data_IF_618367579541
#
_entry.id   IF_618367579541
#
_cell.length_a   1.000
_cell.length_b   1.000
_cell.length_c   1.000
_cell.angle_alpha   90.00
_cell.angle_beta   90.00
_cell.angle_gamma   90.00
#
_symmetry.space_group_name_H-M   'P 1'
#
loop_
_entity.id
_entity.type
_entity.pdbx_description
1 polymer ?
#
# COMPACT_ATOMS: atom_id res chain seq x y z
N UNK A 1 -20.06 6.63 -1.55
CA UNK A 1 -19.34 5.52 -0.89
C UNK A 1 -18.24 6.10 0.10
N UNK A 2 -18.19 5.72 1.24
CA UNK A 2 -16.50 6.23 1.68
C UNK A 2 -15.61 5.25 1.57
N UNK A 3 -14.13 5.78 1.64
CA UNK A 3 -13.21 4.97 1.65
C UNK A 3 -12.00 4.85 2.46
N UNK A 4 -11.78 3.78 2.55
CA UNK A 4 -11.03 3.19 4.32
C UNK A 4 -9.86 3.50 4.22
N UNK A 5 -9.04 5.00 3.17
CA UNK A 5 -7.94 5.66 3.06
C UNK A 5 -8.65 7.06 2.90
N UNK A 6 -8.28 8.21 3.01
CA UNK A 6 -8.48 9.54 2.84
C UNK A 6 -7.03 10.21 2.70
N UNK A 7 -6.65 10.80 1.48
CA UNK A 7 -5.71 11.36 1.89
C UNK A 7 -5.82 13.01 1.04
N UNK A 8 -5.45 13.82 2.57
CA UNK A 8 -5.75 14.94 2.40
C UNK A 8 -3.85 15.62 2.12
N UNK A 9 -3.79 17.39 2.57
CA UNK A 9 -2.79 18.03 2.09
C UNK A 9 -2.35 17.66 3.73
N UNK A 10 -3.14 17.84 4.95
CA UNK A 10 -1.83 17.25 6.07
C UNK A 10 -1.54 15.79 6.39
N UNK A 11 -2.49 15.36 5.79
CA UNK A 11 -2.18 13.89 5.94
C UNK A 11 -2.69 12.71 5.12
N UNK A 12 -2.73 11.45 6.04
CA UNK A 12 -3.20 10.46 5.53
C UNK A 12 -4.29 10.02 6.52
N UNK A 13 -5.73 9.64 6.63
CA UNK A 13 -6.46 9.67 7.46
C UNK A 13 -7.04 8.10 7.24
N UNK A 14 -7.10 7.11 8.07
CA UNK A 14 -7.55 5.76 7.81
C UNK A 14 -8.67 5.83 8.72
N UNK A 15 -10.13 4.59 8.16
CA UNK A 15 -11.11 4.34 9.14
C UNK A 15 -11.00 3.04 8.97
N UNK A 16 -10.26 2.39 10.17
CA UNK A 16 -10.07 0.77 10.85
C UNK A 16 -11.49 0.37 10.53
N UNK A 17 -12.80 0.87 11.11
CA UNK A 17 -14.07 0.19 11.06
C UNK A 17 -14.49 -0.21 9.69
N UNK A 18 -14.41 0.52 8.95
CA UNK A 18 -14.56 0.14 7.50
C UNK A 18 -13.73 -0.21 6.50
N UNK A 19 -12.64 -0.61 6.97
CA UNK A 19 -11.54 -1.77 6.65
C UNK A 19 -11.77 -3.44 6.87
N UNK A 20 -11.94 -4.24 5.94
CA UNK A 20 -11.97 -5.43 6.12
C UNK A 20 -10.51 -6.26 6.65
N UNK A 21 -10.89 -7.21 7.30
CA UNK A 21 -9.33 -7.56 7.95
C UNK A 21 -8.82 -8.74 6.72
N UNK A 22 -7.57 -9.18 6.31
CA UNK A 22 -6.65 -9.72 5.66
C UNK A 22 -6.44 -8.92 4.18
N UNK A 23 -6.47 -7.68 4.06
CA UNK A 23 -6.84 -6.83 3.07
C UNK A 23 -5.82 -5.96 3.08
N UNK A 24 -4.80 -5.44 1.83
CA UNK A 24 -4.14 -4.81 1.67
C UNK A 24 -4.93 -3.25 1.14
N UNK A 25 -4.86 -1.95 1.84
CA UNK A 25 -5.02 -0.97 1.38
C UNK A 25 -3.81 0.35 1.21
N UNK A 26 -3.80 0.58 0.05
CA UNK A 26 -2.67 1.65 -0.71
C UNK A 26 -2.87 2.72 -0.53
N UNK A 27 -2.45 3.90 -0.34
CA UNK A 27 -2.34 5.54 -1.00
C UNK A 27 -1.11 5.75 -1.23
N UNK A 28 -1.26 6.98 -1.98
CA UNK A 28 0.43 7.79 -1.73
C UNK A 28 0.52 9.35 -1.36
N UNK A 29 1.27 9.18 -0.91
CA UNK A 29 1.43 10.60 0.01
C UNK A 29 2.86 11.10 0.41
N UNK A 30 2.97 12.18 -0.10
CA UNK A 30 4.30 12.94 -0.20
C UNK A 30 5.63 12.17 -1.08
N UNK A 31 4.91 11.29 -2.37
CA UNK A 31 5.60 10.65 -3.03
C UNK A 31 6.12 9.02 -2.18
N UNK A 32 5.76 8.90 -1.05
CA UNK A 32 5.79 7.75 -1.17
C UNK A 32 4.67 6.71 -0.66
N UNK A 33 4.37 5.55 -1.03
CA UNK A 33 3.53 4.31 -0.70
C UNK A 33 3.13 4.52 0.55
N UNK A 34 2.06 4.54 1.32
CA UNK A 34 1.31 4.25 2.51
C UNK A 34 1.08 3.29 1.93
N UNK A 35 1.16 1.65 2.93
CA UNK A 35 0.81 0.36 2.71
C UNK A 35 -0.12 0.18 3.87
N UNK A 36 -1.00 -0.23 4.02
CA UNK A 36 -1.94 -0.53 5.62
C UNK A 36 -2.64 -1.95 5.46
N UNK A 37 -2.39 -2.97 6.49
CA UNK A 37 -2.95 -4.29 6.81
C UNK A 37 -3.96 -4.01 7.89
N UNK A 38 -4.61 -4.77 7.51
CA UNK A 38 -5.44 -4.84 8.89
C UNK A 38 -5.12 -6.74 9.30
N UNK A 39 -4.58 -7.30 10.14
CA UNK A 39 -4.99 -8.40 10.14
C UNK A 39 -5.42 -9.27 11.10
N UNK A 40 -5.97 -10.23 11.40
CA UNK A 40 -6.56 -11.09 11.99
C UNK A 40 -7.22 -10.75 13.88
N UNK A 41 -6.47 -10.26 14.42
CA UNK A 41 -6.70 -9.51 15.61
C UNK A 41 -6.62 -8.21 15.74
N UNK A 42 -7.47 -7.77 14.48
CA UNK A 42 -7.79 -6.22 14.08
C UNK A 42 -6.57 -4.99 14.24
N UNK A 43 -5.53 -4.99 14.51
CA UNK A 43 -4.35 -4.40 14.59
C UNK A 43 -4.39 -4.20 13.24
N UNK A 44 -3.87 -2.73 12.94
CA UNK A 44 -3.96 -1.80 11.64
C UNK A 44 -2.05 -1.67 11.70
N UNK A 45 -1.36 -2.57 10.78
CA UNK A 45 0.00 -2.46 10.29
C UNK A 45 -0.01 -1.77 9.20
N UNK A 46 0.48 -0.63 9.31
CA UNK A 46 1.21 0.62 8.40
C UNK A 46 2.78 0.65 8.31
N UNK A 47 2.76 0.65 6.61
CA UNK A 47 4.21 0.18 6.18
C UNK A 47 4.65 1.61 5.22
N UNK A 48 5.42 2.57 5.22
CA UNK A 48 5.88 3.42 3.99
C UNK A 48 6.69 2.72 3.33
N UNK A 49 6.78 3.19 1.98
CA UNK A 49 7.79 2.41 0.68
C UNK A 49 8.17 3.58 -0.27
N UNK A 50 9.58 3.86 0.07
CA UNK A 50 10.21 4.99 -0.78
C UNK A 50 10.62 4.43 -2.38
N UNK A 51 10.87 2.89 -2.03
CA UNK A 51 11.62 2.80 -3.40
C UNK A 51 10.76 3.38 -4.46
N UNK A 52 11.61 3.90 -5.28
CA UNK A 52 10.99 4.78 -6.46
C UNK A 52 10.40 3.95 -7.52
N UNK A 53 10.94 2.61 -7.47
CA UNK A 53 10.02 1.60 -9.09
C UNK A 53 8.92 1.77 -8.19
N UNK A 54 9.14 1.04 -7.12
CA UNK A 54 7.46 0.49 -6.21
C UNK A 54 6.32 1.88 -6.49
N UNK A 55 6.81 2.65 -5.99
CA UNK A 55 5.81 3.90 -6.05
C UNK A 55 5.59 4.28 -7.17
N UNK A 56 6.28 4.53 -8.58
CA UNK A 56 6.10 4.70 -9.60
C UNK A 56 5.06 3.65 -10.33
N UNK A 57 5.52 2.54 -10.37
CA UNK A 57 4.66 1.51 -10.48
C UNK A 57 3.09 1.08 -9.75
N UNK A 58 3.27 1.47 -8.72
CA UNK A 58 1.93 1.84 -7.83
C UNK A 58 0.94 3.15 -8.62
N UNK A 59 1.71 4.07 -8.83
CA UNK A 59 1.21 5.80 -9.07
C UNK A 59 0.79 4.85 -10.80
N UNK A 60 1.51 4.75 -11.85
CA UNK A 60 1.17 4.39 -12.83
C UNK A 60 0.17 3.10 -13.25
N UNK A 61 -0.13 2.16 -12.05
CA UNK A 61 -1.37 1.09 -11.85
C UNK A 61 -2.47 1.92 -11.88
N UNK A 62 -3.26 2.11 -13.11
CA UNK A 62 -4.69 2.58 -12.80
C UNK A 62 -5.67 1.39 -11.80
N UNK A 63 -5.71 0.87 -10.93
CA UNK A 63 -6.14 -0.24 -9.96
C UNK A 63 -5.26 -1.99 -10.07
N UNK A 64 -4.20 -1.82 -10.18
CA UNK A 64 -3.80 -2.95 -10.15
C UNK A 64 -3.39 -3.39 -8.93
N UNK A 65 -3.68 -4.59 -8.49
CA UNK A 65 -3.54 -5.29 -6.84
C UNK A 65 -2.09 -5.49 -6.70
N UNK A 66 -1.82 -4.19 -5.64
CA UNK A 66 -1.13 -3.62 -4.67
C UNK A 66 0.18 -5.20 -4.43
N UNK A 67 -0.92 -6.07 -4.02
CA UNK A 67 -0.22 -7.63 -3.68
C UNK A 67 0.78 -8.20 -5.04
N UNK A 68 0.23 -8.20 -6.18
CA UNK A 68 0.53 -8.15 -7.20
C UNK A 68 2.30 -7.37 -7.42
N UNK A 69 1.93 -6.37 -7.51
CA UNK A 69 3.45 -5.65 -8.08
C UNK A 69 3.90 -5.33 -6.71
N UNK A 70 3.95 -5.56 -5.31
CA UNK A 70 4.89 -6.10 -4.60
C UNK A 70 5.80 -7.29 -4.66
N UNK A 71 4.45 -8.53 -5.15
CA UNK A 71 5.29 -9.99 -5.59
C UNK A 71 6.20 -10.25 -6.80
N UNK A 72 6.07 -9.42 -8.02
CA UNK A 72 6.57 -8.89 -8.45
C UNK A 72 8.02 -8.42 -8.50
N UNK A 73 7.69 -7.19 -7.78
CA UNK A 73 9.68 -6.48 -7.21
C UNK A 73 10.17 -7.55 -6.29
N UNK A 74 9.55 -8.40 -5.09
CA UNK A 74 10.39 -8.96 -4.36
C UNK A 74 11.37 -10.14 -5.19
N UNK A 75 10.38 -11.07 -6.40
CA UNK A 75 11.22 -11.87 -7.52
C UNK A 75 12.16 -11.74 -8.30
N UNK A 76 11.61 -9.97 -8.67
CA UNK A 76 12.77 -9.12 -9.62
C UNK A 76 14.04 -9.11 -9.08
N UNK A 77 14.37 -8.94 -7.40
CA UNK A 77 15.08 -8.75 -6.17
C UNK A 77 15.94 -9.75 -5.90
N UNK A 78 15.40 -10.74 -5.74
CA UNK A 78 15.66 -12.90 -5.84
C UNK A 78 16.31 -12.59 -7.00
N UNK A 79 16.12 -12.51 -8.08
CA UNK A 79 16.98 -12.92 -9.64
C UNK A 79 18.04 -11.90 -9.54
N UNK A 80 18.17 -10.82 -9.06
CA UNK A 80 19.24 -9.73 -9.24
C UNK A 80 20.80 -10.11 -7.94
N UNK A 81 19.82 -11.20 -6.65
CA UNK A 81 20.63 -11.89 -6.02
C UNK A 81 21.56 -13.07 -6.13
N UNK A 82 21.35 -13.36 -7.44
CA UNK A 82 21.85 -14.58 -7.71
C UNK A 82 22.94 -14.47 -9.20
#
# INVERSE_FOLDING_TARGET
MESPIEVNDDGVKLKPEIMKPEKFYHCVFKEKVILVFKDHQDFLNCFEIEETDIVEKIKSSKGEDIHLILESYIEKEKLKKQ
#
